data_IF_264217667399
#
_entry.id   IF_264217667399
#
_cell.length_a   1.000
_cell.length_b   1.000
_cell.length_c   1.000
_cell.angle_alpha   90.00
_cell.angle_beta   90.00
_cell.angle_gamma   90.00
#
_symmetry.space_group_name_H-M   'P 1'
#
loop_
_entity.id
_entity.type
_entity.pdbx_description
1 polymer ?
#
# COMPACT_ATOMS: atom_id res chain seq x y z
N UNK A 1 -21.64 -27.10 -70.32
CA UNK A 1 -22.43 -26.45 -69.41
C UNK A 1 -21.44 -26.77 -68.31
N UNK A 2 -20.97 -26.35 -67.44
CA UNK A 2 -19.78 -26.23 -66.08
C UNK A 2 -18.78 -25.39 -66.48
N UNK A 3 -18.82 -24.61 -65.34
CA UNK A 3 -17.81 -24.27 -64.16
C UNK A 3 -18.41 -23.10 -63.55
N UNK A 4 -18.98 -22.84 -62.51
CA UNK A 4 -19.98 -22.53 -61.50
C UNK A 4 -18.05 -22.47 -60.34
N UNK A 5 -17.47 -21.49 -60.36
CA UNK A 5 -15.93 -21.36 -59.47
C UNK A 5 -16.32 -20.71 -58.71
N UNK A 6 -16.56 -21.17 -57.28
CA UNK A 6 -16.78 -20.60 -56.10
C UNK A 6 -15.73 -19.81 -55.61
N UNK A 7 -14.46 -19.57 -55.93
CA UNK A 7 -13.33 -19.35 -55.06
C UNK A 7 -13.16 -18.08 -55.67
N UNK A 8 -13.90 -17.04 -56.95
CA UNK A 8 -13.21 -16.12 -57.22
C UNK A 8 -13.66 -14.93 -56.58
N UNK A 9 -14.76 -14.98 -54.99
CA UNK A 9 -14.85 -13.92 -54.61
C UNK A 9 -14.09 -13.36 -53.32
N UNK A 10 -13.10 -14.00 -53.47
CA UNK A 10 -12.52 -13.50 -52.39
C UNK A 10 -10.89 -13.20 -52.85
N UNK A 11 -11.06 -12.54 -53.65
CA UNK A 11 -9.70 -11.00 -54.05
C UNK A 11 -9.48 -10.56 -52.58
N UNK A 12 -8.90 -10.85 -51.59
CA UNK A 12 -7.98 -9.85 -50.93
C UNK A 12 -7.75 -9.05 -51.91
N UNK A 13 -8.10 -8.11 -51.60
CA UNK A 13 -7.32 -6.72 -52.44
C UNK A 13 -6.38 -5.81 -51.31
N UNK A 14 -5.35 -6.58 -51.68
CA UNK A 14 -4.25 -5.81 -50.88
C UNK A 14 -4.02 -4.28 -51.30
N UNK A 15 -4.86 -4.12 -50.59
CA UNK A 15 -5.56 -2.31 -50.54
C UNK A 15 -4.27 -1.28 -49.80
N UNK A 16 -3.03 -1.10 -50.73
CA UNK A 16 -2.12 -0.72 -50.20
C UNK A 16 -2.56 0.66 -49.12
N UNK A 17 -1.96 0.35 -47.94
CA UNK A 17 -1.84 1.01 -46.87
C UNK A 17 -1.59 2.26 -47.11
N UNK A 18 -2.50 3.65 -46.65
CA UNK A 18 -2.34 4.56 -47.31
C UNK A 18 -1.34 5.20 -46.07
N UNK A 19 -0.33 6.00 -47.03
CA UNK A 19 0.66 6.86 -45.47
C UNK A 19 -0.31 7.36 -44.48
N UNK A 20 -1.11 8.30 -44.92
CA UNK A 20 -2.53 8.61 -43.99
C UNK A 20 -3.08 7.69 -42.83
N UNK A 21 -3.56 6.49 -43.05
CA UNK A 21 -3.92 5.62 -42.09
C UNK A 21 -2.45 5.13 -41.08
N UNK A 22 -0.95 5.15 -41.78
CA UNK A 22 -0.05 4.73 -40.84
C UNK A 22 -0.10 5.90 -39.71
N UNK A 23 -0.17 7.06 -40.04
CA UNK A 23 0.22 8.43 -39.65
C UNK A 23 -1.09 8.32 -38.44
N UNK A 24 -2.34 8.03 -38.31
CA UNK A 24 -3.59 8.22 -37.64
C UNK A 24 -3.22 7.05 -36.44
N UNK A 25 -2.58 5.66 -37.14
CA UNK A 25 -2.63 4.37 -35.97
C UNK A 25 -1.42 4.72 -35.17
N UNK A 26 -0.37 5.52 -35.84
CA UNK A 26 0.82 5.89 -34.42
C UNK A 26 0.85 7.28 -33.63
N UNK A 27 -0.34 7.98 -34.45
CA UNK A 27 -0.92 8.99 -33.31
C UNK A 27 -1.98 8.79 -32.62
N UNK A 28 -2.89 7.63 -32.62
CA UNK A 28 -3.46 6.83 -31.63
C UNK A 28 -2.43 6.15 -30.71
N UNK A 29 -1.42 5.61 -31.23
CA UNK A 29 -0.54 4.79 -30.26
C UNK A 29 0.01 5.64 -29.27
N UNK A 30 0.59 6.81 -29.65
CA UNK A 30 1.18 7.80 -28.90
C UNK A 30 0.32 8.59 -28.09
N UNK A 31 -0.97 8.88 -28.16
CA UNK A 31 -1.74 9.11 -27.38
C UNK A 31 -2.27 8.16 -26.42
N UNK A 32 -2.71 7.07 -26.48
CA UNK A 32 -2.65 5.81 -25.51
C UNK A 32 -1.22 5.73 -24.67
N UNK A 33 -0.12 5.55 -25.70
CA UNK A 33 1.25 5.19 -24.61
C UNK A 33 1.35 6.53 -23.22
N UNK A 34 0.67 7.77 -24.30
CA UNK A 34 1.03 9.48 -23.45
C UNK A 34 0.24 8.98 -22.27
N UNK A 35 -1.02 8.72 -22.58
CA UNK A 35 -2.17 8.63 -21.50
C UNK A 35 -2.02 7.68 -20.29
N UNK A 36 -1.29 6.37 -20.74
CA UNK A 36 -0.91 5.81 -19.89
C UNK A 36 0.62 5.37 -18.78
N UNK A 37 1.24 6.69 -19.21
CA UNK A 37 2.28 7.20 -18.67
C UNK A 37 2.20 8.38 -18.10
N UNK A 38 0.83 9.01 -18.45
CA UNK A 38 0.34 10.07 -17.57
C UNK A 38 -0.29 9.50 -16.35
N UNK A 39 -1.03 8.48 -16.06
CA UNK A 39 -1.67 7.74 -15.22
C UNK A 39 -0.56 7.10 -14.23
N UNK A 40 -0.07 6.51 -15.16
CA UNK A 40 1.23 5.91 -14.22
C UNK A 40 2.28 6.62 -13.67
N UNK A 41 2.12 8.09 -13.71
CA UNK A 41 3.31 9.14 -13.09
C UNK A 41 2.85 9.70 -11.96
N UNK A 42 0.86 9.59 -12.21
CA UNK A 42 0.09 10.77 -11.20
C UNK A 42 -0.03 9.32 -9.99
N UNK A 43 -0.30 8.45 -9.88
CA UNK A 43 -0.01 7.22 -9.45
C UNK A 43 1.19 7.08 -8.63
N UNK A 44 1.99 6.84 -9.25
CA UNK A 44 3.12 7.03 -8.73
C UNK A 44 3.67 8.25 -7.81
N UNK A 45 2.98 9.43 -8.15
CA UNK A 45 2.87 10.93 -7.53
C UNK A 45 2.29 10.97 -6.41
N UNK A 46 1.48 9.95 -6.04
CA UNK A 46 0.46 9.95 -4.81
C UNK A 46 0.87 8.77 -3.94
N UNK A 47 1.52 7.35 -4.42
CA UNK A 47 1.67 6.12 -4.04
C UNK A 47 2.95 6.51 -3.11
N UNK A 48 3.82 7.16 -3.81
CA UNK A 48 5.49 7.11 -3.42
C UNK A 48 5.19 7.96 -1.87
N UNK A 49 4.92 8.91 -1.83
CA UNK A 49 4.55 9.74 -0.52
C UNK A 49 4.11 9.23 0.33
N UNK A 50 3.06 8.56 0.45
CA UNK A 50 2.73 7.66 1.47
C UNK A 50 3.54 6.79 1.23
N UNK A 51 4.14 6.00 0.96
CA UNK A 51 4.94 4.46 0.89
C UNK A 51 5.69 5.42 1.81
N UNK A 52 6.41 6.46 1.56
CA UNK A 52 7.52 7.07 2.39
C UNK A 52 7.12 7.77 3.84
N UNK A 53 6.07 8.28 3.89
CA UNK A 53 5.54 9.00 5.05
C UNK A 53 4.84 7.37 5.92
N UNK A 54 4.35 6.59 5.54
CA UNK A 54 4.20 5.17 5.78
C UNK A 54 5.16 4.47 6.65
N UNK A 55 6.61 4.35 5.97
CA UNK A 55 7.61 3.55 6.04
C UNK A 55 8.55 4.51 7.48
N UNK A 56 8.54 6.11 7.12
CA UNK A 56 8.77 6.48 7.98
C UNK A 56 8.21 6.81 9.46
N UNK A 57 6.90 6.80 9.34
CA UNK A 57 6.32 6.47 10.54
C UNK A 57 6.27 4.82 11.16
N UNK A 58 6.54 3.82 10.44
CA UNK A 58 6.54 2.61 10.82
C UNK A 58 7.82 2.42 11.50
N UNK A 59 8.95 3.04 10.82
CA UNK A 59 10.30 3.16 11.27
C UNK A 59 10.58 3.86 12.89
N UNK A 60 9.99 4.88 13.01
CA UNK A 60 9.82 5.76 14.32
C UNK A 60 8.49 4.74 15.24
N UNK A 61 7.36 4.63 14.91
CA UNK A 61 6.74 3.87 16.01
C UNK A 61 6.28 2.49 15.87
N UNK A 62 7.03 1.79 14.91
CA UNK A 62 6.78 0.12 14.50
C UNK A 62 7.77 -0.49 15.62
N UNK A 63 8.72 0.16 16.09
CA UNK A 63 9.79 -0.15 16.77
C UNK A 63 9.52 -0.89 18.35
N UNK A 64 7.93 0.55 18.52
CA UNK A 64 7.34 0.13 20.15
C UNK A 64 6.45 -0.40 20.81
N UNK A 65 5.25 -0.91 20.00
CA UNK A 65 4.40 -2.12 20.66
C UNK A 65 3.71 -2.44 19.36
N UNK A 66 4.07 -4.36 19.43
CA UNK A 66 3.32 -5.10 18.82
C UNK A 66 2.10 -6.01 19.69
N UNK A 67 1.23 -4.96 20.61
CA UNK A 67 0.01 -5.22 21.25
C UNK A 67 -0.97 -4.38 20.91
N UNK A 68 -2.05 -5.04 20.68
CA UNK A 68 -3.35 -4.17 20.59
C UNK A 68 -3.88 -3.93 18.81
N UNK A 69 -4.29 -5.35 18.59
CA UNK A 69 -5.71 -5.21 17.43
C UNK A 69 -6.76 -4.36 18.10
N UNK A 70 -7.22 -3.44 16.93
CA UNK A 70 -8.12 -2.02 17.39
C UNK A 70 -9.25 -2.97 18.66
N UNK A 71 -9.19 -2.23 19.70
CA UNK A 71 -9.93 -2.36 21.12
C UNK A 71 -9.72 -1.25 22.05
N UNK A 72 -10.77 -1.04 22.85
CA UNK A 72 -11.01 0.46 23.96
C UNK A 72 -9.64 0.27 24.54
N UNK A 73 -9.20 1.32 24.50
CA UNK A 73 -8.11 2.03 25.52
C UNK A 73 -7.42 1.45 27.09
N UNK A 74 -7.32 0.23 26.81
CA UNK A 74 -6.66 -0.62 28.06
C UNK A 74 -5.72 -0.67 28.57
N UNK A 75 -5.65 0.55 29.60
CA UNK A 75 -4.56 0.90 30.17
C UNK A 75 -3.88 -0.73 30.96
N UNK A 76 -3.18 -1.28 30.10
CA UNK A 76 -2.27 -1.92 30.34
C UNK A 76 -1.09 -1.95 31.84
N UNK A 77 -1.99 -2.46 33.49
CA UNK A 77 -1.27 -2.18 34.17
C UNK A 77 -0.94 -3.69 34.56
N UNK A 78 0.63 -3.45 33.95
CA UNK A 78 1.24 -4.92 34.89
C UNK A 78 1.21 -5.23 36.02
N UNK A 79 0.09 -6.11 36.46
CA UNK A 79 0.11 -6.51 37.94
C UNK A 79 1.13 -7.52 38.09
N UNK A 80 2.24 -7.53 38.93
CA UNK A 80 3.02 -7.85 39.07
C UNK A 80 2.81 -8.94 40.80
N UNK A 81 2.26 -9.94 40.37
CA UNK A 81 2.19 -10.49 41.51
C UNK A 81 2.85 -10.95 42.76
N UNK A 82 3.33 -10.51 43.78
CA UNK A 82 4.11 -9.90 45.02
C UNK A 82 4.13 -11.11 45.52
N UNK A 83 5.21 -11.38 45.93
CA UNK A 83 5.19 -12.97 46.86
C UNK A 83 4.89 -12.44 48.39
N UNK A 84 4.46 -13.30 49.03
CA UNK A 84 3.92 -13.02 50.51
C UNK A 84 4.77 -11.86 51.28
N UNK A 85 6.32 -12.43 51.08
CA UNK A 85 7.58 -11.54 51.62
C UNK A 85 7.64 -10.44 50.87
N UNK A 86 7.74 -10.30 49.50
CA UNK A 86 7.79 -9.38 49.12
C UNK A 86 6.74 -7.97 48.97
N UNK A 87 5.52 -8.56 49.23
CA UNK A 87 4.28 -7.39 49.57
C UNK A 87 4.70 -7.06 50.80
N UNK A 88 5.14 -7.77 51.84
CA UNK A 88 5.78 -7.20 53.46
C UNK A 88 7.06 -6.30 53.02
N UNK A 89 7.82 -6.09 52.67
CA UNK A 89 8.85 -5.71 52.06
C UNK A 89 8.30 -3.69 51.21
N UNK A 90 7.57 -3.86 50.20
CA UNK A 90 7.34 -3.08 49.68
C UNK A 90 6.02 -2.40 51.05
N UNK A 91 5.58 -2.82 52.13
CA UNK A 91 4.68 -2.17 52.48
C UNK A 91 5.30 -0.99 53.92
N UNK A 92 6.75 -1.95 54.40
CA UNK A 92 7.53 -1.55 55.47
C UNK A 92 8.04 -0.17 54.43
N UNK A 93 8.69 -0.70 53.31
CA UNK A 93 9.75 0.84 52.07
C UNK A 93 8.67 1.68 52.27
N UNK A 94 6.96 1.42 51.61
CA UNK A 94 5.97 2.95 51.66
C UNK A 94 5.88 3.50 52.97
N UNK A 95 5.93 2.89 54.41
CA UNK A 95 5.64 3.30 55.85
C UNK A 95 6.87 4.43 55.94
N UNK A 96 7.66 4.02 55.73
CA UNK A 96 9.11 4.57 56.30
C UNK A 96 9.28 5.95 55.42
N UNK A 97 8.77 5.69 53.87
CA UNK A 97 8.77 7.09 53.44
C UNK A 97 8.08 7.90 53.86
N UNK A 98 6.33 7.69 54.19
CA UNK A 98 6.23 9.07 54.58
C UNK A 98 6.75 9.95 55.88
N UNK A 99 6.89 8.53 56.97
CA UNK A 99 7.84 9.28 57.96
C UNK A 99 8.49 10.18 57.93
N UNK A 100 9.67 10.12 56.41
CA UNK A 100 10.76 10.69 56.31
C UNK A 100 9.99 12.40 55.67
N UNK A 101 8.87 12.46 55.12
CA UNK A 101 8.60 13.73 54.13
C UNK A 101 7.89 14.70 55.57
N UNK A 102 7.98 14.48 56.76
CA UNK A 102 7.56 14.71 58.29
C UNK A 102 8.80 15.22 59.00
#
# INVERSE_FOLDING_TARGET
MSSTDPFDRVRFTVRKVSWWQVALVVAVALALGTALALVAASVFLVVFPIIVIAGLAYRLFGGRRRAGTSGPEIIEAEYRVLSPEEAARADRDRWDADRRVR
#
